data_IF_695883246227
#
_entry.id   IF_695883246227
#
_cell.length_a   1.000
_cell.length_b   1.000
_cell.length_c   1.000
_cell.angle_alpha   90.00
_cell.angle_beta   90.00
_cell.angle_gamma   90.00
#
_symmetry.space_group_name_H-M   'P 1'
#
loop_
_entity.id
_entity.type
_entity.pdbx_description
1 polymer ?
#
# COMPACT_ATOMS: atom_id res chain seq x y z
N UNK A 1 7.96 14.75 -6.73
CA UNK A 1 7.22 14.03 -7.12
C UNK A 1 6.01 13.71 -6.14
N UNK A 2 4.55 14.26 -6.89
CA UNK A 2 3.57 14.51 -6.27
C UNK A 2 2.87 13.00 -7.09
N UNK A 3 3.26 12.43 -6.00
CA UNK A 3 2.58 10.91 -5.97
C UNK A 3 0.92 11.09 -5.87
N UNK A 4 -0.08 9.95 -6.23
CA UNK A 4 -1.16 10.35 -6.12
C UNK A 4 -1.71 9.45 -4.68
N UNK A 5 -0.74 8.61 -4.09
CA UNK A 5 -0.36 8.11 -3.00
C UNK A 5 -0.35 9.14 -1.60
N UNK A 6 0.13 10.29 -2.18
CA UNK A 6 0.41 11.09 -0.70
C UNK A 6 -0.70 12.51 -0.74
N UNK A 7 -1.78 12.04 -1.66
CA UNK A 7 -2.83 13.05 -1.65
C UNK A 7 -4.46 12.00 -0.74
N UNK A 8 -4.20 11.24 -0.59
CA UNK A 8 -5.21 10.64 0.34
C UNK A 8 -4.76 10.70 1.91
N UNK A 9 -5.87 10.80 2.71
CA UNK A 9 -5.22 10.97 4.10
C UNK A 9 -4.44 9.72 4.63
N UNK A 10 -3.87 10.20 4.87
CA UNK A 10 -2.80 9.46 5.61
C UNK A 10 -2.60 7.74 5.55
N UNK A 11 -2.72 7.03 4.79
CA UNK A 11 -3.24 5.87 4.55
C UNK A 11 -1.84 4.89 3.98
N UNK A 12 -0.81 4.18 4.33
CA UNK A 12 0.09 3.81 3.35
C UNK A 12 -0.23 2.43 3.18
N UNK A 13 -0.26 1.61 1.93
CA UNK A 13 0.29 0.66 1.93
C UNK A 13 1.57 0.01 1.80
N UNK A 14 1.85 -0.85 2.17
CA UNK A 14 3.51 -1.52 1.63
C UNK A 14 3.08 -2.86 1.54
N UNK A 15 4.20 -3.18 0.26
CA UNK A 15 4.20 -4.51 -0.29
C UNK A 15 5.27 -5.01 -0.16
N UNK A 16 5.21 -6.07 0.48
CA UNK A 16 6.60 -7.07 0.60
C UNK A 16 6.39 -8.51 -0.34
N UNK A 17 7.42 -8.10 -1.80
CA UNK A 17 6.78 -8.89 -2.69
C UNK A 17 7.61 -10.91 -2.33
N UNK A 18 8.65 -10.69 -1.43
CA UNK A 18 8.88 -12.29 -0.92
C UNK A 18 8.45 -12.95 -0.16
N UNK A 19 7.24 -12.40 0.48
CA UNK A 19 6.04 -13.21 1.11
C UNK A 19 4.50 -12.83 0.53
N UNK A 20 4.63 -11.96 -0.78
CA UNK A 20 3.30 -11.85 -0.78
C UNK A 20 2.65 -11.32 -0.31
N UNK A 21 2.75 -10.06 0.18
CA UNK A 21 2.01 -9.32 1.77
C UNK A 21 1.82 -8.42 1.70
N UNK A 22 1.02 -7.83 1.55
CA UNK A 22 0.30 -6.54 1.59
C UNK A 22 0.06 -5.79 2.91
N UNK A 23 0.69 -4.52 3.47
CA UNK A 23 -0.15 -4.09 5.16
C UNK A 23 -0.80 -2.59 4.54
N UNK A 24 -1.85 -1.92 5.42
CA UNK A 24 -2.53 -1.30 5.62
C UNK A 24 -2.30 -0.43 6.72
N UNK A 25 -2.20 0.62 7.19
CA UNK A 25 -2.41 1.72 7.87
C UNK A 25 -3.38 2.48 7.82
N UNK A 26 -3.14 3.31 9.48
CA UNK A 26 -4.50 4.31 9.12
C UNK A 26 -3.35 5.25 10.12
N UNK A 27 -2.51 6.12 8.98
CA UNK A 27 -1.44 6.74 10.11
C UNK A 27 -2.34 8.26 11.21
N UNK A 28 -3.51 8.64 10.99
CA UNK A 28 -3.84 9.73 11.47
C UNK A 28 -4.03 9.38 13.03
N UNK A 29 -4.83 7.53 12.95
CA UNK A 29 -5.28 7.02 14.30
C UNK A 29 -4.09 6.13 14.87
N UNK A 30 -3.39 5.64 13.81
CA UNK A 30 -1.98 4.45 14.13
C UNK A 30 -0.84 5.52 13.72
N UNK A 31 -0.16 6.25 14.02
CA UNK A 31 0.90 7.02 13.64
C UNK A 31 2.24 5.96 13.45
N UNK A 32 2.45 4.91 14.62
CA UNK A 32 3.17 4.00 14.54
C UNK A 32 3.32 3.12 13.65
N UNK A 33 1.92 2.83 13.08
CA UNK A 33 2.14 1.31 12.22
C UNK A 33 1.89 0.42 13.01
N UNK A 34 1.02 0.13 13.78
CA UNK A 34 1.26 -1.67 15.25
C UNK A 34 -0.19 -2.07 14.35
N UNK A 35 -1.34 -1.11 13.70
CA UNK A 35 -2.58 -1.89 13.51
C UNK A 35 -2.18 -2.16 11.47
N UNK A 36 -1.93 -3.70 11.07
CA UNK A 36 -2.43 -3.39 9.91
C UNK A 36 -3.87 -4.00 9.73
N UNK A 37 -4.41 -3.32 8.91
CA UNK A 37 -5.90 -3.15 8.68
C UNK A 37 -6.00 -3.81 7.17
N UNK A 38 -4.88 -4.17 7.04
CA UNK A 38 -5.36 -5.12 4.93
C UNK A 38 -6.13 -6.61 5.18
N UNK A 39 -6.65 -6.58 6.33
CA UNK A 39 -7.49 -7.98 6.23
C UNK A 39 -9.07 -7.43 6.74
N UNK A 40 -8.85 -5.91 7.48
CA UNK A 40 -10.36 -5.92 7.79
C UNK A 40 -11.36 -4.95 6.39
N UNK A 41 -12.35 -6.14 6.64
CA UNK A 41 -13.29 -5.79 5.61
C UNK A 41 -14.13 -4.45 5.41
N UNK A 42 -14.22 -3.59 6.72
CA UNK A 42 -14.21 -2.67 6.35
C UNK A 42 -13.38 -1.46 5.38
N UNK A 43 -12.07 -2.09 5.19
CA UNK A 43 -11.17 -1.24 4.22
C UNK A 43 -10.69 -1.74 3.49
N UNK A 44 -11.74 -3.11 2.80
CA UNK A 44 -11.40 -3.68 1.41
C UNK A 44 -11.42 -2.77 0.54
N UNK A 45 -12.24 -1.97 0.54
CA UNK A 45 -12.55 -0.95 -0.59
C UNK A 45 -11.57 -0.19 -1.02
N UNK A 46 -11.03 0.34 0.44
CA UNK A 46 -9.91 1.90 0.04
C UNK A 46 -8.54 0.53 -0.21
N UNK A 47 -8.25 -0.70 0.25
CA UNK A 47 -7.34 -1.42 0.41
C UNK A 47 -7.23 -1.58 -1.09
N UNK A 48 -8.24 -2.04 -1.69
CA UNK A 48 -8.08 -2.36 -2.89
C UNK A 48 -7.93 -1.02 -4.04
N UNK A 49 -7.94 0.17 -4.14
CA UNK A 49 -7.82 1.61 -4.87
C UNK A 49 -6.52 1.66 -3.90
N UNK A 50 -6.04 1.43 -3.12
CA UNK A 50 -4.59 1.73 -2.61
C UNK A 50 -3.56 0.88 -3.65
N UNK A 51 -3.96 -0.28 -2.98
CA UNK A 51 -3.32 -0.98 -4.02
C UNK A 51 -2.71 -1.11 -5.39
N UNK A 52 -4.09 -0.66 -6.41
CA UNK A 52 -3.55 -0.74 -7.29
C UNK A 52 -3.13 0.79 -7.69
N UNK A 53 -3.31 1.83 -6.97
CA UNK A 53 -2.13 3.03 -6.94
C UNK A 53 -0.47 2.82 -6.38
N UNK A 54 -0.69 1.62 -5.45
CA UNK A 54 0.47 1.05 -5.49
C UNK A 54 1.15 0.47 -6.86
N UNK A 55 0.30 -0.57 -7.11
CA UNK A 55 0.99 -1.24 -8.06
C UNK A 55 1.29 -0.52 -9.46
N UNK A 56 0.41 0.47 -9.55
CA UNK A 56 0.67 1.39 -10.88
C UNK A 56 2.05 2.59 -10.20
N UNK A 57 2.65 2.65 -9.53
CA UNK A 57 3.48 3.73 -9.40
C UNK A 57 5.01 3.01 -9.49
N UNK A 58 4.97 1.49 -8.76
CA UNK A 58 6.15 0.82 -8.73
C UNK A 58 6.11 0.11 -10.47
N UNK A 59 4.97 0.19 -10.90
CA UNK A 59 5.61 -0.27 -12.47
C UNK A 59 6.29 1.37 -13.35
N UNK A 60 5.43 2.56 -13.44
CA UNK A 60 6.13 3.35 -13.45
C UNK A 60 7.12 3.80 -12.92
N UNK A 61 7.66 3.29 -11.75
CA UNK A 61 9.18 3.45 -11.61
C UNK A 61 10.20 2.18 -12.12
N UNK A 62 9.66 1.33 -12.49
CA UNK A 62 10.25 0.19 -13.05
C UNK A 62 10.87 -0.34 -11.81
N UNK A 63 10.26 -0.61 -10.75
CA UNK A 63 10.75 -0.84 -9.22
C UNK A 63 11.26 -2.11 -9.50
N UNK A 64 12.74 -2.84 -9.58
CA UNK A 64 12.76 -3.95 -9.20
C UNK A 64 12.59 -5.17 -8.51
N UNK A 65 12.02 -4.61 -7.25
CA UNK A 65 11.14 -5.94 -6.46
C UNK A 65 9.94 -6.47 -7.20
N UNK A 66 9.23 -5.83 -7.94
CA UNK A 66 7.83 -6.46 -8.39
C UNK A 66 8.19 -7.39 -9.74
N UNK A 67 9.83 -7.10 -10.29
CA UNK A 67 9.72 -7.87 -11.44
C UNK A 67 10.54 -9.44 -10.87
N UNK A 68 10.69 -9.31 -9.50
CA UNK A 68 11.76 -10.86 -8.80
C UNK A 68 10.27 -11.34 -7.93
N UNK A 69 9.13 -11.07 -7.94
CA UNK A 69 8.15 -11.65 -7.57
C UNK A 69 7.34 -12.90 -8.21
N UNK A 70 7.62 -12.72 -9.57
CA UNK A 70 7.03 -14.13 -10.50
C UNK A 70 7.92 -14.91 -10.77
#
# INVERSE_FOLDING_TARGET
MDSPLNRLPARPTCYYPQINRYQLFDLLQDPLEMHDLAADPQHAAEFAELKALLESEQRAANDPLIAKAG
#
